data_IF_899371556714
#
_entry.id   IF_899371556714
#
_cell.length_a   1.000
_cell.length_b   1.000
_cell.length_c   1.000
_cell.angle_alpha   90.00
_cell.angle_beta   90.00
_cell.angle_gamma   90.00
#
_symmetry.space_group_name_H-M   'P 1'
#
loop_
_entity.id
_entity.type
_entity.pdbx_description
1 polymer ?
#
# COMPACT_ATOMS: atom_id res chain seq x y z
N UNK A 1 -18.40 -30.27 -25.24
CA UNK A 1 -18.31 -28.56 -24.65
C UNK A 1 -19.39 -28.23 -23.59
N UNK A 2 -20.26 -28.61 -24.01
CA UNK A 2 -21.38 -27.81 -22.74
C UNK A 2 -20.92 -28.46 -20.97
N UNK A 3 -20.64 -30.08 -20.69
CA UNK A 3 -20.35 -30.23 -19.79
C UNK A 3 -18.59 -29.31 -19.42
N UNK A 4 -17.98 -29.38 -20.16
CA UNK A 4 -16.81 -28.56 -19.93
C UNK A 4 -16.99 -27.02 -19.46
N UNK A 5 -18.49 -26.63 -19.97
CA UNK A 5 -18.27 -24.73 -20.25
C UNK A 5 -19.10 -24.76 -18.30
N UNK A 6 -20.40 -25.93 -17.75
CA UNK A 6 -21.06 -26.48 -16.95
C UNK A 6 -19.83 -26.28 -15.39
N UNK A 7 -18.85 -27.05 -15.98
CA UNK A 7 -17.57 -27.33 -14.69
C UNK A 7 -17.00 -25.98 -15.04
N UNK A 8 -15.99 -25.00 -15.52
CA UNK A 8 -15.54 -23.84 -15.33
C UNK A 8 -16.32 -22.91 -14.49
N UNK A 9 -18.04 -23.08 -15.27
CA UNK A 9 -19.26 -21.80 -13.99
C UNK A 9 -19.12 -22.46 -13.03
N UNK A 10 -19.26 -23.82 -12.62
CA UNK A 10 -19.10 -23.75 -11.40
C UNK A 10 -18.05 -23.80 -10.29
N UNK A 11 -17.05 -24.28 -11.18
CA UNK A 11 -16.04 -23.79 -10.40
C UNK A 11 -15.67 -22.43 -10.05
N UNK A 12 -16.09 -21.38 -10.93
CA UNK A 12 -16.12 -20.06 -10.28
C UNK A 12 -17.01 -19.34 -10.06
N UNK A 13 -18.18 -20.08 -9.94
CA UNK A 13 -19.48 -19.36 -8.85
C UNK A 13 -18.88 -19.92 -7.11
N UNK A 14 -18.11 -21.07 -6.99
CA UNK A 14 -17.75 -21.19 -5.75
C UNK A 14 -16.36 -20.70 -5.39
N UNK A 15 -16.07 -20.23 -6.56
CA UNK A 15 -14.39 -19.28 -6.20
C UNK A 15 -15.33 -18.21 -5.14
N UNK A 16 -16.20 -17.94 -6.24
CA UNK A 16 -16.69 -15.94 -5.70
C UNK A 16 -17.53 -16.13 -4.77
N UNK A 17 -18.32 -17.22 -3.88
CA UNK A 17 -18.97 -17.29 -2.81
C UNK A 17 -17.82 -17.77 -2.01
N UNK A 18 -16.66 -18.28 -2.12
CA UNK A 18 -15.82 -18.12 -1.29
C UNK A 18 -15.01 -16.83 -0.82
N UNK A 19 -15.11 -15.98 -2.10
CA UNK A 19 -14.71 -15.04 -2.13
C UNK A 19 -15.54 -14.37 -0.53
N UNK A 20 -16.33 -14.35 -1.15
CA UNK A 20 -17.60 -13.43 -0.90
C UNK A 20 -17.72 -13.72 0.87
N UNK A 21 -18.07 -15.15 1.30
CA UNK A 21 -17.97 -15.38 2.19
C UNK A 21 -16.56 -15.11 3.05
N UNK A 22 -15.61 -15.62 2.69
CA UNK A 22 -14.20 -15.03 2.89
C UNK A 22 -14.08 -13.09 3.46
N UNK A 23 -14.51 -12.63 2.61
CA UNK A 23 -14.56 -10.96 3.21
C UNK A 23 -15.83 -10.29 4.14
N UNK A 24 -16.66 -11.47 4.73
CA UNK A 24 -17.75 -11.27 5.51
C UNK A 24 -17.34 -11.51 7.15
N UNK A 25 -16.59 -12.63 6.36
CA UNK A 25 -15.87 -13.37 7.81
C UNK A 25 -14.78 -12.16 8.52
N UNK A 26 -13.47 -11.89 7.43
CA UNK A 26 -13.02 -10.65 7.67
C UNK A 26 -13.75 -9.44 8.02
N UNK A 27 -14.74 -8.96 8.07
CA UNK A 27 -15.25 -7.68 8.29
C UNK A 27 -15.74 -8.35 9.92
N UNK A 28 -16.33 -9.29 9.99
CA UNK A 28 -16.71 -9.93 11.25
C UNK A 28 -15.08 -9.32 12.47
N UNK A 29 -14.05 -10.13 12.06
CA UNK A 29 -12.86 -9.98 12.67
C UNK A 29 -12.38 -8.52 13.02
N UNK A 30 -12.42 -8.27 12.11
CA UNK A 30 -12.02 -6.49 12.14
C UNK A 30 -13.00 -5.94 13.49
N UNK A 31 -14.16 -6.00 13.39
CA UNK A 31 -14.75 -5.57 14.91
C UNK A 31 -13.76 -6.30 15.92
N UNK A 32 -14.02 -7.29 16.11
CA UNK A 32 -13.71 -8.40 17.27
C UNK A 32 -12.20 -7.37 17.71
N UNK A 33 -11.41 -7.42 16.12
CA UNK A 33 -10.34 -7.10 16.80
C UNK A 33 -9.89 -5.66 17.33
N UNK A 34 -11.15 -4.57 16.84
CA UNK A 34 -10.97 -3.14 17.33
C UNK A 34 -11.16 -3.27 18.36
N UNK A 35 -12.69 -3.67 18.92
CA UNK A 35 -13.18 -3.86 20.20
C UNK A 35 -11.93 -4.34 21.29
N UNK A 36 -11.16 -5.44 20.85
CA UNK A 36 -10.30 -5.66 21.76
C UNK A 36 -8.90 -5.15 21.85
N UNK A 37 -8.74 -4.04 21.00
CA UNK A 37 -7.42 -3.39 21.25
C UNK A 37 -8.04 -2.32 21.75
N UNK A 38 -9.27 -1.48 21.47
CA UNK A 38 -9.51 -0.38 22.47
C UNK A 38 -9.54 -0.66 24.02
N UNK A 39 -10.52 -1.96 24.61
CA UNK A 39 -9.96 -2.39 25.78
C UNK A 39 -8.46 -2.55 26.12
N UNK A 40 -7.31 -2.83 25.46
CA UNK A 40 -6.63 -3.27 26.15
C UNK A 40 -5.96 -1.47 26.26
N UNK A 41 -6.15 -0.82 25.30
CA UNK A 41 -5.71 0.61 25.06
C UNK A 41 -6.48 1.30 26.29
N UNK A 42 -7.46 0.77 26.26
CA UNK A 42 -8.11 1.47 28.23
C UNK A 42 -7.65 0.82 29.12
N UNK A 43 -7.46 -0.58 29.17
CA UNK A 43 -6.60 -0.97 30.50
C UNK A 43 -5.36 -0.51 30.65
N UNK A 44 -4.35 -0.25 29.30
CA UNK A 44 -2.94 0.12 29.63
C UNK A 44 -3.23 1.57 30.03
N UNK A 45 -4.02 2.61 29.58
CA UNK A 45 -3.65 3.89 30.42
C UNK A 45 -4.26 4.11 31.67
N UNK A 46 -5.30 3.41 31.70
CA UNK A 46 -5.51 3.20 33.66
C UNK A 46 -4.56 3.11 34.49
N UNK A 47 -3.58 2.16 33.70
CA UNK A 47 -2.50 1.92 34.71
C UNK A 47 -1.36 2.74 34.74
N UNK A 48 -0.87 4.11 33.84
CA UNK A 48 -0.18 4.68 33.36
C UNK A 48 -0.28 5.72 34.83
N UNK A 49 0.86 5.99 35.34
CA UNK A 49 0.90 6.92 36.52
C UNK A 49 0.73 8.33 35.65
N UNK A 50 0.05 9.52 37.09
CA UNK A 50 -0.36 10.50 37.11
C UNK A 50 0.71 11.74 36.24
N UNK A 51 2.21 11.48 36.89
CA UNK A 51 2.86 12.05 36.47
C UNK A 51 3.31 11.68 34.44
N UNK A 52 2.94 10.50 34.86
CA UNK A 52 3.45 10.91 32.96
C UNK A 52 2.32 11.39 32.14
N UNK A 53 1.09 11.81 32.36
CA UNK A 53 -0.19 12.47 31.92
C UNK A 53 0.49 13.57 31.36
N UNK A 54 1.20 14.39 32.22
CA UNK A 54 1.38 15.39 32.05
C UNK A 54 2.86 15.90 31.34
N UNK A 55 3.35 14.80 30.51
CA UNK A 55 4.49 15.03 29.65
C UNK A 55 3.82 14.70 28.28
N UNK A 56 4.42 15.86 27.47
CA UNK A 56 4.60 16.05 25.99
C UNK A 56 4.85 14.27 25.46
N UNK A 57 5.21 13.83 25.66
CA UNK A 57 5.54 12.63 25.16
C UNK A 57 4.71 11.46 25.15
N UNK A 58 3.86 11.46 26.04
CA UNK A 58 2.60 10.63 26.49
C UNK A 58 1.20 11.36 25.47
N UNK A 59 1.19 12.49 25.13
CA UNK A 59 -0.03 13.23 24.49
C UNK A 59 0.73 12.61 22.88
N UNK A 60 1.92 12.73 22.45
CA UNK A 60 2.16 12.57 21.09
C UNK A 60 2.37 10.61 20.85
N UNK A 61 2.84 9.61 21.93
CA UNK A 61 2.81 8.46 21.73
C UNK A 61 1.26 7.73 22.07
N UNK A 62 0.36 8.70 22.14
CA UNK A 62 -1.21 8.67 22.43
C UNK A 62 -2.05 8.68 21.02
N UNK A 63 -1.35 9.73 20.38
CA UNK A 63 -2.07 10.20 18.79
C UNK A 63 -1.69 9.64 17.96
N UNK A 64 -0.18 8.94 17.83
CA UNK A 64 0.64 7.80 17.34
C UNK A 64 -0.14 6.41 16.91
N UNK A 65 -0.83 6.16 18.35
CA UNK A 65 -1.60 4.61 18.92
C UNK A 65 -2.91 4.96 18.55
N UNK A 66 -3.63 6.05 18.77
CA UNK A 66 -5.00 6.77 18.25
C UNK A 66 -5.52 6.44 17.33
N UNK A 67 -4.22 6.55 16.02
CA UNK A 67 -4.23 6.32 14.49
C UNK A 67 -4.13 4.86 14.13
N UNK A 68 -3.90 4.11 14.85
CA UNK A 68 -3.68 2.55 14.47
C UNK A 68 -5.15 2.53 14.73
N UNK A 69 -5.98 1.50 13.42
CA UNK A 69 -7.08 1.16 13.84
C UNK A 69 -7.18 -0.49 13.31
N UNK A 70 -8.10 -1.22 12.94
CA UNK A 70 -8.30 -2.54 12.55
C UNK A 70 -7.86 -2.38 11.87
N UNK A 71 -8.29 -1.61 10.10
CA UNK A 71 -7.61 -1.43 8.86
C UNK A 71 -5.68 -1.92 8.39
N UNK A 72 -5.46 -1.69 9.94
CA UNK A 72 -4.13 -1.50 10.02
C UNK A 72 -3.45 -3.08 9.82
N UNK A 73 -4.14 -4.00 10.96
CA UNK A 73 -4.34 -4.70 11.45
C UNK A 73 -4.42 -5.84 10.23
N UNK A 74 -5.66 -5.79 9.56
CA UNK A 74 -5.70 -6.54 8.28
C UNK A 74 -4.78 -6.25 7.05
N UNK A 75 -4.17 -5.17 7.10
CA UNK A 75 -3.08 -4.79 6.46
C UNK A 75 -2.15 -5.48 6.46
N UNK A 76 -1.70 -5.76 7.95
CA UNK A 76 -0.69 -6.60 7.98
C UNK A 76 -1.00 -8.41 7.51
N UNK A 77 -2.42 -8.48 8.26
CA UNK A 77 -2.16 -10.16 7.68
C UNK A 77 -2.39 -10.38 6.48
N UNK A 78 -2.75 -9.58 5.98
CA UNK A 78 -2.97 -9.55 4.48
C UNK A 78 -1.36 -9.86 3.42
N UNK A 79 -0.46 -8.94 4.14
CA UNK A 79 1.03 -8.77 4.01
C UNK A 79 1.53 -9.90 4.32
N UNK A 80 1.28 -10.56 5.43
CA UNK A 80 2.01 -12.08 6.10
C UNK A 80 1.39 -13.09 5.22
N UNK A 81 0.18 -12.87 4.61
CA UNK A 81 -0.33 -14.42 3.93
C UNK A 81 0.02 -13.99 2.26
N UNK A 82 -0.39 -12.92 1.28
CA UNK A 82 -0.18 -12.38 0.34
C UNK A 82 1.41 -12.90 -0.30
N UNK A 83 2.58 -11.99 0.98
CA UNK A 83 3.84 -11.93 0.48
C UNK A 83 4.56 -13.69 0.15
N UNK A 84 4.11 -14.37 1.06
CA UNK A 84 4.52 -15.80 0.89
C UNK A 84 4.37 -16.70 0.01
N UNK A 85 2.85 -16.40 -0.61
CA UNK A 85 1.99 -16.87 -1.86
C UNK A 85 2.55 -16.09 -2.75
N UNK A 86 2.60 -14.72 -3.37
CA UNK A 86 3.08 -13.95 -4.17
C UNK A 86 4.55 -14.53 -4.51
N UNK A 87 5.70 -14.64 -3.48
CA UNK A 87 6.86 -15.39 -3.97
C UNK A 87 6.66 -17.04 -4.59
N UNK A 88 6.21 -17.82 -3.65
CA UNK A 88 5.42 -19.04 -4.11
C UNK A 88 4.80 -18.94 -5.69
N UNK A 89 4.12 -18.07 -6.11
CA UNK A 89 3.74 -17.92 -7.46
C UNK A 89 4.57 -17.36 -8.26
N UNK A 90 5.66 -16.82 -7.99
CA UNK A 90 6.70 -16.01 -8.88
C UNK A 90 7.74 -17.42 -9.32
N UNK A 91 8.67 -18.01 -7.71
CA UNK A 91 9.00 -19.33 -8.12
C UNK A 91 8.57 -20.17 -9.64
N UNK A 92 7.16 -20.51 -9.14
CA UNK A 92 6.53 -21.34 -10.33
C UNK A 92 6.71 -20.78 -11.31
N UNK A 93 6.48 -19.67 -11.78
CA UNK A 93 6.05 -19.12 -13.11
C UNK A 93 7.69 -18.85 -13.93
N UNK A 94 8.61 -18.65 -12.79
CA UNK A 94 9.80 -18.72 -13.39
C UNK A 94 10.61 -20.23 -13.47
N UNK A 95 10.27 -21.00 -13.06
CA UNK A 95 10.15 -22.49 -13.52
C UNK A 95 9.26 -23.17 -14.47
N UNK A 96 8.27 -22.50 -14.97
CA UNK A 96 7.58 -22.43 -16.29
C UNK A 96 7.87 -22.17 -16.95
N UNK A 97 8.64 -20.39 -16.95
CA UNK A 97 9.29 -20.00 -18.25
C UNK A 97 10.94 -20.72 -18.42
N UNK A 98 11.74 -20.83 -17.43
CA UNK A 98 12.36 -21.70 -17.69
C UNK A 98 12.57 -22.53 -19.12
N UNK A 99 11.70 -23.37 -18.70
CA UNK A 99 11.65 -24.67 -19.97
C UNK A 99 10.91 -23.78 -21.09
N UNK A 100 10.28 -22.69 -21.20
CA UNK A 100 9.99 -21.90 -22.83
C UNK A 100 11.24 -21.17 -23.09
N UNK A 101 11.92 -20.55 -22.64
CA UNK A 101 13.35 -19.21 -22.81
C UNK A 101 13.96 -19.16 -21.39
N UNK A 102 15.71 -19.65 -21.44
CA UNK A 102 15.84 -18.90 -20.76
C UNK A 102 16.44 -17.72 -20.69
N UNK A 103 16.59 -17.26 -21.60
CA UNK A 103 17.17 -15.80 -22.16
C UNK A 103 16.15 -14.99 -21.05
N UNK A 104 14.90 -15.47 -21.19
CA UNK A 104 13.80 -14.18 -20.93
C UNK A 104 14.03 -14.53 -19.60
N UNK A 105 13.84 -15.06 -18.48
CA UNK A 105 14.42 -15.51 -17.13
C UNK A 105 15.37 -14.65 -17.33
N UNK A 106 16.90 -14.41 -17.28
CA UNK A 106 17.75 -13.68 -17.34
C UNK A 106 17.14 -12.25 -17.41
N UNK A 107 16.51 -12.12 -18.92
CA UNK A 107 16.36 -10.62 -18.82
C UNK A 107 15.56 -9.79 -17.49
N UNK A 108 14.57 -10.86 -17.23
CA UNK A 108 13.51 -10.51 -16.05
C UNK A 108 14.13 -10.23 -14.80
N UNK A 109 15.34 -10.84 -14.63
CA UNK A 109 15.85 -10.79 -13.21
C UNK A 109 17.09 -9.94 -13.76
N UNK A 110 17.71 -9.53 -14.26
CA UNK A 110 18.16 -8.38 -14.56
C UNK A 110 17.71 -6.73 -14.96
N UNK A 111 16.35 -6.94 -15.14
CA UNK A 111 15.74 -4.99 -15.06
C UNK A 111 14.89 -5.32 -13.78
N UNK A 112 14.58 -6.84 -13.20
CA UNK A 112 13.76 -6.30 -11.59
C UNK A 112 14.17 -6.19 -10.72
N UNK A 113 15.86 -6.82 -10.25
CA UNK A 113 16.44 -6.32 -9.49
C UNK A 113 16.80 -4.71 -9.49
N UNK A 114 17.01 -4.14 -9.98
CA UNK A 114 17.47 -2.37 -10.09
C UNK A 114 15.95 -1.77 -9.43
N UNK A 115 15.27 -2.24 -10.19
CA UNK A 115 13.70 -1.94 -9.81
C UNK A 115 13.27 -1.99 -8.43
N UNK A 116 13.60 -3.17 -7.74
CA UNK A 116 13.59 -3.36 -6.60
C UNK A 116 14.37 -2.42 -5.40
N UNK A 117 15.18 -2.11 -5.93
CA UNK A 117 15.87 -1.65 -4.83
C UNK A 117 15.91 -0.15 -5.06
N UNK A 118 15.45 0.06 -6.01
CA UNK A 118 15.03 1.86 -6.28
C UNK A 118 13.46 2.15 -5.17
N UNK A 119 12.60 0.92 -5.72
CA UNK A 119 11.69 0.99 -4.82
C UNK A 119 11.89 1.09 -3.10
N UNK A 120 12.45 -0.02 -2.66
CA UNK A 120 13.21 -0.02 -1.34
C UNK A 120 13.55 1.56 -0.83
N UNK A 121 13.89 1.95 -1.54
CA UNK A 121 15.02 3.37 -1.30
C UNK A 121 14.02 4.57 -1.08
N UNK A 122 13.16 4.48 -2.28
CA UNK A 122 11.62 5.25 -2.41
C UNK A 122 10.70 5.36 -0.97
N UNK A 123 10.42 4.04 -0.45
CA UNK A 123 9.83 3.47 0.87
C UNK A 123 10.39 4.04 1.86
N UNK A 124 11.65 3.67 2.08
CA UNK A 124 12.70 4.10 3.18
C UNK A 124 12.47 6.09 3.11
N UNK A 125 12.41 6.84 2.03
CA UNK A 125 12.49 7.79 1.71
C UNK A 125 10.95 8.87 2.13
N UNK A 126 9.87 8.14 2.01
CA UNK A 126 8.42 7.76 2.28
C UNK A 126 8.37 8.02 3.75
N UNK A 127 8.54 7.29 4.28
CA UNK A 127 8.63 6.97 5.88
C UNK A 127 9.14 7.74 6.91
N UNK A 128 10.95 8.43 6.17
CA UNK A 128 11.81 9.22 6.74
C UNK A 128 10.71 11.02 6.41
N UNK A 129 10.24 11.00 5.36
CA UNK A 129 9.54 12.38 4.74
C UNK A 129 8.55 12.17 6.12
N UNK A 130 7.44 11.19 6.21
CA UNK A 130 6.47 11.57 7.03
C UNK A 130 6.40 11.57 8.36
N UNK A 131 7.21 10.77 9.11
CA UNK A 131 8.10 10.92 10.19
C UNK A 131 8.27 12.52 10.51
N UNK A 132 9.02 13.04 9.83
CA UNK A 132 9.80 14.53 9.87
C UNK A 132 8.40 15.95 9.62
N UNK A 133 7.04 15.25 9.14
CA UNK A 133 6.04 16.02 9.01
C UNK A 133 5.05 15.42 10.75
N UNK A 134 4.95 14.39 11.06
CA UNK A 134 4.00 14.51 12.18
C UNK A 134 4.00 15.69 13.12
N UNK A 135 5.04 16.16 13.59
CA UNK A 135 5.26 17.10 14.87
C UNK A 135 4.48 18.39 13.57
N UNK A 136 4.63 18.60 12.46
CA UNK A 136 3.78 19.81 11.62
C UNK A 136 2.45 19.41 11.75
N UNK A 137 1.73 18.53 11.35
CA UNK A 137 0.73 18.00 11.02
C UNK A 137 -0.19 17.86 12.84
N UNK A 138 0.63 17.23 13.51
CA UNK A 138 -0.05 17.49 15.55
C UNK A 138 -0.38 18.95 15.58
N UNK A 139 0.72 19.73 15.44
CA UNK A 139 0.84 21.31 15.50
C UNK A 139 -0.90 21.45 14.84
N UNK A 140 -1.15 21.35 13.54
CA UNK A 140 -2.05 21.61 12.51
C UNK A 140 -3.27 21.04 13.60
N UNK A 141 -3.41 19.81 14.27
CA UNK A 141 -4.19 19.31 14.74
C UNK A 141 -4.62 20.08 15.92
N UNK A 142 -3.91 20.05 16.63
CA UNK A 142 -3.69 20.42 18.14
C UNK A 142 -4.62 22.58 17.75
N UNK A 143 -3.99 23.05 17.05
CA UNK A 143 -4.79 24.16 16.34
C UNK A 143 -6.28 23.93 16.25
N UNK A 144 -6.83 23.11 15.54
CA UNK A 144 -8.18 22.45 14.71
C UNK A 144 -9.02 22.27 16.34
N UNK A 145 -8.23 21.24 17.68
CA UNK A 145 -9.00 21.25 18.41
C UNK A 145 -9.17 22.27 19.91
N UNK A 146 -8.14 22.84 19.75
CA UNK A 146 -8.57 24.42 20.02
C UNK A 146 -9.28 25.05 19.70
N UNK A 147 -9.64 25.29 18.77
CA UNK A 147 -10.29 26.24 17.85
C UNK A 147 -11.98 25.33 18.01
N UNK A 148 -12.41 24.07 18.20
CA UNK A 148 -13.23 23.66 18.29
C UNK A 148 -13.64 23.32 19.57
N UNK A 149 -13.02 23.45 20.83
CA UNK A 149 -13.67 23.78 22.23
C UNK A 149 -14.36 24.20 22.45
N UNK A 150 -16.00 24.95 22.94
CA UNK A 150 -16.27 25.09 23.53
C UNK A 150 -16.42 26.75 24.28
N UNK A 151 -15.45 26.23 24.97
CA UNK A 151 -14.95 27.34 25.94
C UNK A 151 -13.96 28.37 25.14
N UNK A 152 -13.12 28.04 24.09
CA UNK A 152 -12.36 28.29 23.61
C UNK A 152 -13.06 29.05 22.19
N UNK A 153 -13.93 29.05 21.98
CA UNK A 153 -15.09 29.52 20.91
C UNK A 153 -15.70 30.47 21.41
N UNK A 154 -15.74 31.19 22.65
CA UNK A 154 -16.56 31.84 23.17
C UNK A 154 -15.46 32.87 23.33
N UNK A 155 -14.20 32.45 24.20
CA UNK A 155 -13.16 33.63 23.97
C UNK A 155 -13.05 34.30 23.30
N UNK A 156 -12.32 33.39 21.69
CA UNK A 156 -11.82 33.71 20.21
C UNK A 156 -13.11 34.81 19.76
N UNK A 157 -14.64 34.83 19.90
CA UNK A 157 -15.59 35.81 20.04
C UNK A 157 -15.21 36.95 20.27
N UNK A 158 -15.22 36.79 22.14
CA UNK A 158 -15.19 37.73 22.87
C UNK A 158 -13.97 38.91 22.28
N UNK A 159 -12.42 38.10 21.86
CA UNK A 159 -11.26 38.89 21.50
C UNK A 159 -11.07 38.92 20.11
N UNK A 160 -12.48 38.94 19.15
CA UNK A 160 -12.05 38.82 17.96
C UNK A 160 -11.21 38.44 17.47
N UNK A 161 -10.04 37.30 17.51
CA UNK A 161 -9.11 36.75 17.31
C UNK A 161 -9.61 35.43 15.84
N UNK A 162 -10.13 35.01 15.78
CA UNK A 162 -10.50 33.78 15.14
C UNK A 162 -9.61 34.25 13.23
N UNK A 163 -9.41 35.57 13.39
CA UNK A 163 -8.30 36.02 11.76
C UNK A 163 -7.56 35.35 11.64
N UNK A 164 -6.40 35.86 13.00
CA UNK A 164 -5.24 35.35 13.49
C UNK A 164 -4.98 33.79 13.54
N UNK A 165 -5.90 32.91 14.12
CA UNK A 165 -5.51 31.15 14.05
C UNK A 165 -5.72 31.19 12.79
N UNK A 166 -6.79 31.64 11.75
CA UNK A 166 -7.03 30.72 10.45
C UNK A 166 -5.44 31.30 9.89
N UNK A 167 -5.32 32.74 10.02
CA UNK A 167 -3.84 33.35 9.24
C UNK A 167 -2.66 31.73 9.89
N UNK A 168 -2.27 31.59 10.77
CA UNK A 168 -1.82 30.76 11.31
C UNK A 168 -1.59 29.36 10.93
N UNK A 169 -3.01 28.88 10.82
CA UNK A 169 -3.20 27.02 10.08
C UNK A 169 -2.72 27.65 8.65
N UNK A 170 -3.22 28.38 8.10
CA UNK A 170 -2.86 28.87 6.74
C UNK A 170 -1.67 28.96 6.57
N UNK A 171 -0.42 29.18 7.07
CA UNK A 171 1.08 29.23 7.06
C UNK A 171 1.53 28.08 7.34
N UNK A 172 0.64 27.10 8.22
CA UNK A 172 1.18 26.09 8.64
C UNK A 172 1.14 25.11 7.85
N UNK A 173 -0.68 25.00 7.26
CA UNK A 173 -1.04 24.25 5.94
C UNK A 173 -0.20 24.17 4.56
N UNK A 174 0.33 25.73 4.56
CA UNK A 174 0.99 26.06 3.12
C UNK A 174 2.41 25.72 3.24
N UNK A 175 3.24 25.48 4.56
CA UNK A 175 4.31 25.20 4.00
C UNK A 175 4.50 23.49 4.25
N UNK A 176 3.30 22.55 5.26
CA UNK A 176 3.21 21.13 4.95
C UNK A 176 2.54 20.59 3.36
N UNK A 177 1.63 21.34 2.98
CA UNK A 177 1.34 21.25 1.29
C UNK A 177 2.40 21.39 0.16
N UNK A 178 3.01 22.27 -0.02
CA UNK A 178 4.13 22.61 -0.60
C UNK A 178 5.50 22.01 -0.76
N UNK A 179 5.84 21.62 0.74
CA UNK A 179 6.61 20.32 0.38
C UNK A 179 6.16 19.22 0.44
N UNK A 180 4.77 18.85 0.71
CA UNK A 180 4.30 17.49 0.40
C UNK A 180 3.89 17.10 -1.34
N UNK A 181 3.64 18.37 -2.01
CA UNK A 181 3.51 18.27 -3.21
C UNK A 181 5.26 18.58 -3.99
N UNK A 182 5.97 18.80 -3.66
CA UNK A 182 7.02 18.74 -4.35
C UNK A 182 7.65 17.13 -4.02
N UNK A 183 7.54 16.58 -2.54
CA UNK A 183 8.15 15.61 -2.21
C UNK A 183 7.26 14.41 -3.57
N UNK A 184 6.02 14.54 -3.38
CA UNK A 184 5.14 13.43 -4.22
C UNK A 184 5.45 13.74 -5.74
N UNK A 185 5.71 15.25 -6.47
CA UNK A 185 5.66 15.42 -7.51
C UNK A 185 7.61 14.33 -7.95
N UNK A 186 8.10 14.44 -7.25
CA UNK A 186 9.64 13.90 -7.36
C UNK A 186 9.61 12.14 -7.38
N UNK A 187 8.78 12.30 -6.25
CA UNK A 187 8.03 10.35 -5.97
C UNK A 187 7.32 9.62 -7.60
N UNK A 188 6.65 10.36 -7.65
CA UNK A 188 5.90 10.31 -8.62
C UNK A 188 6.12 9.88 -10.04
N UNK A 189 7.15 11.00 -10.70
CA UNK A 189 8.11 11.22 -11.50
C UNK A 189 9.54 9.97 -11.38
N UNK A 190 9.87 9.45 -10.79
CA UNK A 190 10.74 8.14 -10.49
C UNK A 190 9.56 6.83 -10.29
N UNK A 191 8.93 6.53 -9.91
CA UNK A 191 7.66 5.78 -9.80
C UNK A 191 7.48 5.76 -11.26
N UNK A 192 6.66 6.82 -11.94
CA UNK A 192 6.55 6.64 -13.64
C UNK A 192 7.90 6.08 -14.37
N UNK A 193 8.71 6.49 -14.46
CA UNK A 193 9.86 6.23 -15.48
C UNK A 193 10.08 4.73 -14.72
N UNK A 194 9.96 4.09 -13.56
CA UNK A 194 10.56 2.70 -13.31
C UNK A 194 9.28 1.83 -13.88
N UNK A 195 7.95 2.41 -13.61
CA UNK A 195 6.82 1.59 -14.73
C UNK A 195 7.18 1.52 -15.88
N UNK A 196 7.50 2.39 -16.83
CA UNK A 196 8.09 1.96 -17.97
C UNK A 196 9.12 1.32 -18.64
N UNK A 197 9.86 0.81 -17.91
CA UNK A 197 10.98 -0.33 -18.06
C UNK A 197 10.21 -2.29 -17.82
N UNK A 198 9.36 -2.39 -16.79
CA UNK A 198 8.46 -3.26 -17.18
C UNK A 198 7.73 -3.04 -18.03
N UNK A 199 7.14 -2.52 -18.78
CA UNK A 199 6.28 -1.97 -19.43
C UNK A 199 7.04 -2.56 -21.02
N UNK A 200 8.50 -2.34 -21.27
CA UNK A 200 9.14 -1.84 -22.46
C UNK A 200 9.65 -3.40 -22.28
N UNK A 201 10.08 -4.21 -21.27
CA UNK A 201 10.47 -5.38 -21.12
C UNK A 201 9.17 -6.03 -22.05
N UNK A 202 8.02 -6.12 -21.53
CA UNK A 202 6.75 -7.16 -21.54
C UNK A 202 6.74 -6.90 -23.33
N UNK A 203 6.23 -5.94 -23.77
CA UNK A 203 6.43 -5.56 -25.15
C UNK A 203 7.34 -5.79 -25.76
N UNK A 204 8.53 -5.92 -25.67
CA UNK A 204 9.82 -6.39 -26.06
C UNK A 204 9.82 -7.79 -26.22
N UNK A 205 9.68 -8.53 -25.14
CA UNK A 205 9.50 -9.90 -25.11
C UNK A 205 8.36 -10.78 -26.01
N UNK A 206 7.40 -9.49 -25.75
CA UNK A 206 6.20 -10.48 -26.34
C UNK A 206 6.74 -9.63 -28.13
N UNK A 207 7.38 -9.37 -28.56
CA UNK A 207 7.96 -8.90 -30.20
C UNK A 207 8.78 -10.09 -30.51
N UNK A 208 9.92 -10.34 -29.57
CA UNK A 208 10.84 -11.81 -29.66
C UNK A 208 9.95 -13.25 -29.66
N UNK A 209 9.25 -13.14 -29.06
CA UNK A 209 8.42 -14.42 -29.28
C UNK A 209 7.18 -14.61 -30.43
N UNK A 210 7.12 -13.03 -30.99
CA UNK A 210 6.33 -13.33 -32.43
C UNK A 210 6.91 -13.80 -33.64
N UNK A 211 8.64 -13.14 -33.12
CA UNK A 211 9.40 -13.57 -34.29
C UNK A 211 9.36 -14.64 -34.19
N UNK A 212 9.72 -15.42 -33.09
CA UNK A 212 10.03 -17.04 -32.54
C UNK A 212 8.72 -17.80 -33.57
N UNK A 213 8.07 -17.22 -33.26
CA UNK A 213 6.47 -17.94 -33.97
C UNK A 213 6.37 -17.88 -35.38
N UNK A 214 6.98 -16.82 -35.76
CA UNK A 214 6.89 -16.53 -37.50
C UNK A 214 8.15 -17.39 -37.74
N UNK A 215 9.15 -17.62 -37.63
CA UNK A 215 10.06 -18.46 -37.82
C UNK A 215 10.55 -20.08 -37.49
N UNK A 216 9.03 -20.37 -37.26
CA UNK A 216 8.72 -21.76 -36.81
C UNK A 216 9.52 -22.49 -35.78
N UNK A 217 10.30 -21.37 -34.86
CA UNK A 217 10.98 -21.80 -33.79
C UNK A 217 9.99 -22.38 -32.46
N UNK A 218 8.57 -21.65 -32.58
CA UNK A 218 7.53 -22.00 -31.47
C UNK A 218 6.54 -22.25 -32.34
N UNK A 219 5.89 -23.21 -30.95
CA UNK A 219 4.11 -23.51 -31.40
C UNK A 219 3.37 -22.07 -31.05
N UNK A 220 2.27 -21.82 -31.81
CA UNK A 220 1.40 -20.67 -31.30
C UNK A 220 0.30 -21.19 -29.57
N UNK A 221 0.49 -22.11 -29.15
CA UNK A 221 -0.16 -22.56 -27.97
C UNK A 221 1.19 -22.25 -26.77
N UNK A 222 2.45 -22.24 -27.02
CA UNK A 222 3.59 -21.71 -26.64
C UNK A 222 3.60 -20.46 -26.09
N UNK A 223 3.78 -19.71 -27.09
CA UNK A 223 3.57 -18.44 -27.39
C UNK A 223 2.58 -17.99 -26.27
N UNK A 224 1.19 -18.38 -26.24
CA UNK A 224 0.43 -18.28 -25.44
C UNK A 224 0.28 -18.08 -24.13
N UNK A 225 1.41 -18.99 -24.01
CA UNK A 225 1.41 -19.76 -22.51
C UNK A 225 2.73 -18.78 -22.21
N UNK A 226 3.32 -18.63 -22.40
CA UNK A 226 4.57 -17.43 -22.32
C UNK A 226 3.91 -15.89 -22.32
N UNK A 227 3.34 -15.41 -23.10
CA UNK A 227 2.83 -14.36 -22.73
C UNK A 227 2.05 -14.31 -21.64
N UNK A 228 0.78 -14.85 -21.16
CA UNK A 228 0.26 -15.21 -20.05
C UNK A 228 0.92 -15.47 -18.71
N UNK A 229 2.31 -16.12 -18.88
CA UNK A 229 3.27 -16.14 -17.91
C UNK A 229 3.77 -14.91 -17.25
N UNK A 230 4.21 -14.64 -18.39
CA UNK A 230 5.16 -12.91 -18.07
C UNK A 230 4.27 -11.69 -17.72
N UNK A 231 2.85 -12.13 -17.87
CA UNK A 231 1.66 -10.59 -17.69
C UNK A 231 1.51 -11.07 -16.45
N UNK A 232 1.26 -12.12 -15.70
CA UNK A 232 1.45 -12.85 -14.41
C UNK A 232 2.98 -12.42 -13.46
N UNK A 233 3.55 -12.44 -14.32
CA UNK A 233 5.16 -12.67 -13.24
C UNK A 233 5.16 -10.92 -13.35
N UNK A 234 4.68 -10.07 -14.44
CA UNK A 234 4.88 -8.59 -13.97
C UNK A 234 3.71 -8.40 -13.12
N UNK A 235 2.80 -8.91 -12.98
CA UNK A 235 1.59 -8.17 -11.94
C UNK A 235 2.08 -8.57 -10.53
N UNK A 236 2.47 -10.30 -10.35
CA UNK A 236 3.19 -10.42 -9.00
C UNK A 236 4.41 -9.78 -8.51
N UNK A 237 5.07 -9.01 -9.63
CA UNK A 237 6.42 -8.20 -9.47
C UNK A 237 5.82 -6.68 -8.96
N UNK A 238 5.07 -6.04 -9.28
CA UNK A 238 4.41 -4.72 -8.99
C UNK A 238 3.81 -4.74 -7.98
#
# INVERSE_FOLDING_TARGET
VHMFILLVFSIKFFEKAFQAYSNFQRTFEQYDADEKLREKRIDKISRIRMDYYESNDLYRNNSDISSFSSSDIDMIFDYVVDVPLNILNIIIMFVAMINISPIICVAFIALYTPICLIEQKMGISWIKFIRSKITLQSKLQALFDFVSSRTTIQELKLFNSFDYIIEQRKKLFGKIRDESIRFNLKQTNIATLLAALPLALYYGMYFVLALSVCAGKMIIGDFWIAVNLAAKLNDSLS
#
